data_IF_901016329147
#
_entry.id   IF_901016329147
#
_cell.length_a   1.000
_cell.length_b   1.000
_cell.length_c   1.000
_cell.angle_alpha   90.00
_cell.angle_beta   90.00
_cell.angle_gamma   90.00
#
_symmetry.space_group_name_H-M   'P 1'
#
loop_
_entity.id
_entity.type
_entity.pdbx_description
1 polymer ?
#
# COMPACT_ATOMS: atom_id res chain seq x y z
N UNK A 1 12.14 20.54 2.06
CA UNK A 1 11.00 20.46 1.78
C UNK A 1 10.25 18.72 1.47
N UNK A 2 9.31 18.12 2.48
CA UNK A 2 8.47 17.20 2.42
C UNK A 2 7.64 16.98 1.08
N UNK A 3 7.50 15.47 0.93
CA UNK A 3 6.87 15.32 -0.19
C UNK A 3 5.39 15.84 -0.26
N UNK A 4 5.43 16.38 0.40
CA UNK A 4 3.60 16.60 0.36
C UNK A 4 2.93 18.45 -0.42
N UNK A 5 4.50 19.03 0.83
CA UNK A 5 4.80 20.73 0.61
C UNK A 5 5.54 20.51 -1.03
N UNK A 6 5.87 19.91 -1.64
CA UNK A 6 6.44 19.75 -3.13
C UNK A 6 5.06 19.43 -3.63
N UNK A 7 4.80 18.56 -3.82
CA UNK A 7 3.35 18.81 -4.76
C UNK A 7 2.54 19.83 -4.36
N UNK A 8 2.54 20.38 -3.17
CA UNK A 8 1.26 21.61 -3.31
C UNK A 8 2.06 22.66 -3.46
N UNK A 9 3.27 22.62 -3.87
CA UNK A 9 4.35 23.96 -4.21
C UNK A 9 3.89 24.04 -6.00
N UNK A 10 4.07 22.70 -6.44
CA UNK A 10 3.84 22.58 -8.19
C UNK A 10 1.64 22.85 -8.29
N UNK A 11 1.33 23.06 -7.34
CA UNK A 11 -0.49 23.12 -7.65
C UNK A 11 -0.81 21.64 -7.62
N UNK A 12 0.30 20.63 -7.84
CA UNK A 12 -0.05 18.88 -7.54
C UNK A 12 -1.35 18.65 -6.52
N UNK A 13 -1.95 17.72 -6.45
CA UNK A 13 -2.58 17.13 -4.96
C UNK A 13 -1.61 16.23 -4.55
N UNK A 14 -2.29 16.63 -3.03
CA UNK A 14 -0.75 15.62 -2.08
C UNK A 14 -0.76 14.09 -2.34
N UNK A 15 -2.08 13.66 -2.84
CA UNK A 15 -2.18 12.13 -3.70
C UNK A 15 -3.16 12.45 -4.63
N UNK A 16 -2.74 11.90 -5.73
CA UNK A 16 -3.50 12.18 -7.15
C UNK A 16 -3.92 10.64 -7.37
N UNK A 17 -3.81 9.78 -6.42
CA UNK A 17 -4.64 7.98 -6.70
C UNK A 17 -5.63 7.77 -6.24
N UNK A 18 -6.57 6.94 -6.83
CA UNK A 18 -7.31 6.59 -6.77
C UNK A 18 -7.45 5.04 -6.68
N UNK A 19 -7.79 4.14 -5.80
CA UNK A 19 -8.34 2.94 -6.03
C UNK A 19 -9.25 2.21 -6.11
N UNK A 20 -10.49 3.04 -6.54
CA UNK A 20 -11.99 2.35 -7.34
C UNK A 20 -11.50 1.09 -8.13
N UNK A 21 -10.70 1.24 -9.00
CA UNK A 21 -10.89 0.42 -10.34
C UNK A 21 -9.72 -0.84 -9.85
N UNK A 22 -9.46 -1.06 -8.63
CA UNK A 22 -8.67 -2.08 -8.49
C UNK A 22 -9.70 -2.98 -8.12
N UNK A 23 -11.00 -3.20 -7.42
CA UNK A 23 -11.57 -4.12 -7.08
C UNK A 23 -12.36 -4.48 -8.30
N UNK A 24 -12.74 -3.65 -9.37
CA UNK A 24 -13.41 -4.37 -10.60
C UNK A 24 -12.29 -5.14 -11.20
N UNK A 25 -10.84 -5.19 -11.15
CA UNK A 25 -9.72 -5.93 -12.19
C UNK A 25 -9.64 -7.26 -11.09
N UNK A 26 -9.72 -6.97 -9.58
CA UNK A 26 -9.69 -8.25 -8.67
C UNK A 26 -10.83 -8.83 -9.15
N UNK A 27 -11.78 -8.45 -9.25
CA UNK A 27 -13.14 -9.52 -9.34
C UNK A 27 -13.45 -10.07 -10.78
N UNK A 28 -12.80 -9.59 -11.98
CA UNK A 28 -12.55 -9.67 -12.96
C UNK A 28 -11.66 -10.99 -13.41
N UNK A 29 -10.79 -11.35 -12.58
CA UNK A 29 -9.85 -12.09 -11.99
C UNK A 29 -10.44 -13.82 -11.63
N UNK A 30 -11.39 -13.24 -11.30
CA UNK A 30 -12.28 -14.67 -10.35
C UNK A 30 -12.06 -14.21 -8.94
N UNK A 31 -11.66 -13.46 -8.37
CA UNK A 31 -10.42 -13.32 -6.66
C UNK A 31 -11.44 -12.90 -5.87
N UNK A 32 -12.06 -13.91 -4.86
CA UNK A 32 -13.06 -13.70 -4.10
C UNK A 32 -12.59 -13.02 -2.82
N UNK A 33 -11.47 -13.21 -2.37
CA UNK A 33 -11.09 -12.94 -0.93
C UNK A 33 -9.38 -12.38 -1.01
N UNK A 34 -9.00 -11.56 -0.32
CA UNK A 34 -7.55 -11.81 -0.63
C UNK A 34 -6.88 -11.37 1.61
N UNK A 35 -5.48 -11.58 1.23
CA UNK A 35 -4.97 -10.90 2.03
C UNK A 35 -3.91 -9.67 1.75
N UNK A 36 -4.16 -8.62 2.07
CA UNK A 36 -4.01 -7.57 1.66
C UNK A 36 -2.88 -6.82 2.53
N UNK A 37 -1.53 -6.65 1.76
CA UNK A 37 -0.11 -6.05 2.12
C UNK A 37 -0.48 -4.86 1.87
N UNK A 38 -0.35 -4.04 3.07
CA UNK A 38 -0.49 -2.61 2.94
C UNK A 38 -0.54 -1.51 3.93
N UNK A 39 0.42 -0.43 4.10
CA UNK A 39 0.60 0.50 4.53
C UNK A 39 -0.47 1.53 4.72
N UNK A 40 -0.48 1.59 3.61
CA UNK A 40 -2.08 2.63 3.05
C UNK A 40 -3.48 2.58 3.49
N UNK A 41 -3.92 3.68 4.21
CA UNK A 41 -5.35 3.38 4.36
C UNK A 41 -6.19 3.44 3.36
N UNK A 42 -5.76 4.28 2.05
CA UNK A 42 -6.87 4.24 1.00
C UNK A 42 -7.15 2.81 0.35
N UNK A 43 -5.90 2.04 0.58
CA UNK A 43 -5.85 1.01 -0.27
C UNK A 43 -6.79 -0.25 0.33
N UNK A 44 -6.53 -0.25 1.58
CA UNK A 44 -7.44 -1.28 2.29
C UNK A 44 -8.90 -0.44 2.65
N UNK A 45 -9.13 0.91 2.30
CA UNK A 45 -10.56 1.22 2.14
C UNK A 45 -11.49 0.74 1.00
N UNK A 46 -10.70 0.86 -0.39
CA UNK A 46 -11.03 0.51 -1.67
C UNK A 46 -11.12 -1.04 -1.94
N UNK A 47 -10.61 -1.73 -1.35
CA UNK A 47 -10.35 -3.26 -0.99
C UNK A 47 -11.11 -4.19 0.25
N UNK A 48 -12.00 -3.07 0.84
CA UNK A 48 -11.86 -3.75 2.88
C UNK A 48 -12.91 -4.94 1.74
N UNK A 49 -14.09 -5.13 1.21
CA UNK A 49 -15.28 -5.88 0.75
C UNK A 49 -14.92 -7.74 0.38
N UNK A 50 -13.50 -7.62 -0.06
CA UNK A 50 -12.61 -8.44 -0.20
C UNK A 50 -11.61 -8.97 0.53
N UNK A 51 -11.20 -8.27 1.81
CA UNK A 51 -10.11 -8.58 2.53
C UNK A 51 -10.39 -9.30 3.38
N UNK A 52 -9.64 -10.50 3.32
CA UNK A 52 -9.97 -11.36 4.91
C UNK A 52 -9.29 -10.74 5.97
N UNK A 53 -7.73 -10.00 5.44
CA UNK A 53 -6.37 -9.87 6.71
C UNK A 53 -5.54 -8.74 5.96
N UNK A 54 -5.34 -7.70 6.80
CA UNK A 54 -4.24 -7.11 6.49
C UNK A 54 -3.18 -7.01 7.16
N UNK A 55 -2.12 -7.26 6.36
CA UNK A 55 -0.54 -7.65 6.90
C UNK A 55 0.14 -5.83 6.60
N UNK A 56 0.63 -5.21 7.70
CA UNK A 56 1.52 -4.30 7.25
C UNK A 56 2.93 -4.45 6.79
N UNK A 57 3.30 -3.91 5.70
CA UNK A 57 5.06 -4.20 5.34
C UNK A 57 5.80 -3.05 6.16
N UNK A 58 7.01 -3.59 6.12
CA UNK A 58 7.93 -3.11 7.04
C UNK A 58 8.44 -1.75 6.19
N UNK A 59 8.83 -1.13 6.47
CA UNK A 59 9.25 0.03 5.86
C UNK A 59 10.66 0.54 6.41
N UNK A 60 11.73 -0.14 5.98
CA UNK A 60 13.09 -0.03 6.87
C UNK A 60 13.83 1.27 6.85
N UNK A 61 13.39 2.39 7.85
CA UNK A 61 14.16 3.62 7.47
C UNK A 61 16.13 3.41 7.33
N UNK A 62 16.54 4.58 6.49
CA UNK A 62 17.64 5.04 6.78
C UNK A 62 18.17 6.26 6.30
N UNK A 63 18.95 6.87 6.31
CA UNK A 63 19.07 8.49 6.04
C UNK A 63 18.27 9.11 5.11
N UNK A 64 18.45 8.33 3.65
CA UNK A 64 17.63 8.96 2.46
C UNK A 64 16.04 8.60 2.96
N UNK A 65 15.25 8.11 3.48
CA UNK A 65 14.08 7.66 3.36
C UNK A 65 13.31 7.80 4.51
N UNK A 66 13.91 8.20 5.52
CA UNK A 66 13.44 8.43 7.15
C UNK A 66 12.39 9.59 7.16
N UNK A 67 12.40 10.82 6.47
CA UNK A 67 11.73 12.02 6.37
C UNK A 67 10.41 11.59 5.57
N UNK A 68 10.79 10.99 4.57
CA UNK A 68 9.28 10.33 3.49
C UNK A 68 8.61 9.50 4.69
N UNK A 69 9.21 8.67 5.10
CA UNK A 69 8.77 7.80 5.97
C UNK A 69 7.68 8.70 7.15
N UNK A 70 8.94 9.30 8.00
CA UNK A 70 7.54 9.86 8.81
C UNK A 70 6.86 11.12 8.16
N UNK A 71 6.72 11.83 6.63
CA UNK A 71 5.48 12.72 6.28
C UNK A 71 4.58 11.51 6.00
N UNK A 72 4.87 10.37 5.60
CA UNK A 72 3.69 9.13 5.08
C UNK A 72 2.76 8.91 6.35
N UNK A 73 3.68 8.74 7.49
CA UNK A 73 2.94 8.41 8.89
C UNK A 73 2.23 9.32 9.18
N UNK A 74 2.58 10.64 9.29
CA UNK A 74 2.38 11.78 10.13
C UNK A 74 0.97 12.45 9.14
N UNK A 75 1.22 12.75 8.01
CA UNK A 75 0.55 13.13 7.00
C UNK A 75 -0.72 12.50 6.30
N UNK A 76 -0.33 11.75 6.24
CA UNK A 76 -1.08 10.29 5.13
C UNK A 76 -1.40 9.08 6.17
N UNK A 77 -1.87 9.02 7.52
CA UNK A 77 -1.98 7.95 8.22
C UNK A 77 -1.33 6.53 7.64
N UNK A 78 -0.14 6.99 7.04
CA UNK A 78 0.15 5.25 6.62
C UNK A 78 0.74 4.43 8.00
N UNK A 79 0.05 3.22 7.71
CA UNK A 79 0.75 2.35 9.34
C UNK A 79 2.21 1.91 8.81
N UNK A 80 3.02 2.60 9.28
CA UNK A 80 4.95 2.22 8.91
C UNK A 80 5.14 1.85 10.20
N UNK A 81 5.86 0.77 10.10
CA UNK A 81 6.82 0.27 11.35
C UNK A 81 8.27 0.24 11.19
N UNK A 82 8.65 1.70 11.85
CA UNK A 82 9.92 2.09 11.91
C UNK A 82 10.96 0.86 12.39
N UNK A 83 10.75 0.36 12.99
CA UNK A 83 11.02 -1.11 13.89
C UNK A 83 11.15 -2.26 13.56
N UNK A 84 11.97 -2.84 13.68
CA UNK A 84 12.71 -4.58 13.57
C UNK A 84 11.36 -5.10 13.10
N UNK A 85 11.06 -4.91 11.46
CA UNK A 85 9.84 -6.03 11.24
C UNK A 85 10.65 -6.82 10.44
N UNK A 86 10.75 -8.40 10.60
CA UNK A 86 11.20 -9.17 9.84
C UNK A 86 10.04 -9.84 8.86
N UNK A 87 10.48 -10.04 7.68
CA UNK A 87 9.16 -10.56 6.46
C UNK A 87 8.94 -11.94 7.24
N UNK A 88 7.51 -12.66 7.29
CA UNK A 88 7.05 -13.81 8.09
C UNK A 88 7.82 -14.88 7.08
N UNK A 89 8.17 -16.03 7.52
CA UNK A 89 8.59 -16.48 6.58
C UNK A 89 7.54 -17.24 6.19
N UNK A 90 6.34 -17.21 5.12
CA UNK A 90 5.33 -17.85 4.50
C UNK A 90 5.89 -18.87 3.53
N UNK A 91 5.35 -20.16 3.95
CA UNK A 91 5.43 -20.84 3.06
C UNK A 91 4.46 -20.86 1.91
N UNK A 92 4.36 -20.90 1.11
CA UNK A 92 3.62 -20.71 -0.13
C UNK A 92 3.16 -21.36 -0.64
N UNK A 93 1.90 -22.02 -0.15
CA UNK A 93 1.22 -23.40 -1.15
C UNK A 93 0.64 -22.45 -2.19
N UNK A 94 1.33 -22.91 -3.28
CA UNK A 94 1.52 -22.34 -4.82
C UNK A 94 0.26 -23.42 -5.22
N UNK A 95 -0.72 -23.84 -4.42
CA UNK A 95 -1.33 -24.93 -5.42
C UNK A 95 -2.71 -24.17 -5.31
N UNK A 96 -2.98 -23.41 -4.14
CA UNK A 96 -4.24 -22.40 -3.66
C UNK A 96 -3.92 -20.96 -3.49
N UNK A 97 -2.80 -20.33 -3.92
CA UNK A 97 -2.49 -18.88 -3.78
C UNK A 97 -2.71 -18.22 -5.39
N UNK A 98 -3.33 -17.84 -5.91
CA UNK A 98 -3.30 -16.69 -6.94
C UNK A 98 -2.99 -15.42 -6.70
N UNK A 99 -1.45 -14.80 -7.32
CA UNK A 99 -1.45 -14.19 -6.48
C UNK A 99 -1.15 -12.60 -7.98
N UNK A 100 -2.43 -12.23 -7.61
CA UNK A 100 -2.89 -11.02 -8.32
C UNK A 100 -1.99 -9.52 -8.32
N UNK A 101 -0.77 -9.38 -8.96
CA UNK A 101 0.22 -8.32 -9.23
C UNK A 101 -1.06 -7.21 -9.69
N UNK A 102 -1.19 -6.09 -9.02
CA UNK A 102 -1.82 -4.93 -9.41
C UNK A 102 -0.95 -4.09 -9.76
N UNK A 103 -0.27 -3.49 -11.33
CA UNK A 103 0.46 -2.60 -11.45
C UNK A 103 0.15 -1.25 -11.88
N UNK A 104 0.02 -0.25 -10.91
CA UNK A 104 -0.11 0.66 -11.72
C UNK A 104 0.76 1.58 -12.42
N UNK A 105 0.55 2.12 -13.38
CA UNK A 105 1.81 2.94 -14.51
C UNK A 105 1.07 3.94 -14.01
N UNK A 106 2.03 5.09 -13.93
CA UNK A 106 2.36 6.77 -13.88
C UNK A 106 2.32 7.33 -15.37
N UNK A 107 1.04 7.83 -15.11
CA UNK A 107 1.61 9.11 -16.75
C UNK A 107 2.86 10.00 -16.51
#
# INVERSE_FOLDING_TARGET
>A
VDTVDANVQLGLPVDSRTYNDNLSVVCQLGIKTIKLYTNNPEKISSLKAITQEVVALASIPCERNIQYLKTKQERLNHRTVLDTFVLPAHKLDTSKTRIGLVFTTWN
#
